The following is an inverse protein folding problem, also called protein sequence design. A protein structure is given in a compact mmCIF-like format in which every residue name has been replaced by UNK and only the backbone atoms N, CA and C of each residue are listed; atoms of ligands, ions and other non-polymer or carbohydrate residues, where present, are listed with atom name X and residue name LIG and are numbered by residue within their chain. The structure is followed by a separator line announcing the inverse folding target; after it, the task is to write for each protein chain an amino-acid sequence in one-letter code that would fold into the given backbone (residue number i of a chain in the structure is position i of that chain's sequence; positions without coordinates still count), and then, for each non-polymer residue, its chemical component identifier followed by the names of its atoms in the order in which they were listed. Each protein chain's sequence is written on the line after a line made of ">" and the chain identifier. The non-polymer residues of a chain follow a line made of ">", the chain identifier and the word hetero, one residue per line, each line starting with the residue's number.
data_IF_393268338318
#
_entry.id   IF_393268338318
#
_cell.length_a   1.000
_cell.length_b   1.000
_cell.length_c   1.000
_cell.angle_alpha   90.00
_cell.angle_beta   90.00
_cell.angle_gamma   90.00
#
_symmetry.space_group_name_H-M   'P 1'
#
loop_
_entity.id
_entity.type
_entity.pdbx_description
1 polymer ?
#
# COMPACT_ATOMS: atom_id res chain seq x y z
N UNK A 1 -9.62 -4.50 -19.44
CA UNK A 1 -10.07 -2.71 -19.21
C UNK A 1 -10.07 -2.83 -17.84
N UNK A 2 -9.30 -1.82 -16.93
CA UNK A 2 -8.80 -1.33 -16.34
C UNK A 2 -9.65 -1.12 -15.17
N UNK A 3 -10.29 -1.31 -13.81
CA UNK A 3 -11.12 -0.74 -12.80
C UNK A 3 -11.07 0.57 -13.10
N UNK A 4 -10.07 1.28 -13.15
CA UNK A 4 -9.60 2.72 -13.17
C UNK A 4 -10.85 3.37 -14.21
N UNK A 5 -10.43 2.66 -15.61
CA UNK A 5 -11.13 2.75 -16.98
C UNK A 5 -12.58 2.95 -16.72
N UNK A 6 -13.18 1.41 -16.22
CA UNK A 6 -14.67 1.32 -15.37
C UNK A 6 -15.22 2.38 -14.63
N UNK A 7 -14.33 2.95 -13.86
CA UNK A 7 -14.86 3.96 -12.65
C UNK A 7 -15.07 4.91 -13.70
N UNK A 8 -14.13 5.50 -14.23
CA UNK A 8 -14.29 6.62 -14.99
C UNK A 8 -15.76 6.84 -16.25
N UNK A 9 -15.44 5.51 -16.68
CA UNK A 9 -16.76 5.10 -17.67
C UNK A 9 -18.40 5.06 -16.75
N UNK A 10 -18.61 4.81 -15.60
CA UNK A 10 -19.60 4.80 -14.94
C UNK A 10 -19.81 6.45 -14.41
N UNK A 11 -18.86 7.05 -14.03
CA UNK A 11 -19.04 8.61 -13.67
C UNK A 11 -19.18 9.13 -14.94
N UNK A 12 -19.06 9.06 -16.06
CA UNK A 12 -19.34 9.72 -17.37
C UNK A 12 -20.89 9.37 -18.16
N UNK A 13 -21.10 8.09 -17.48
CA UNK A 13 -22.51 7.57 -17.68
C UNK A 13 -23.17 8.37 -16.73
N UNK A 14 -23.38 8.82 -15.31
CA UNK A 14 -23.80 8.97 -14.28
C UNK A 14 -24.13 10.67 -14.91
N UNK A 15 -23.08 11.15 -15.47
CA UNK A 15 -23.35 12.61 -15.59
C UNK A 15 -24.08 12.68 -17.14
N UNK A 16 -24.25 11.95 -18.44
CA UNK A 16 -25.27 11.95 -19.23
C UNK A 16 -26.75 11.61 -18.82
N UNK A 17 -26.82 10.70 -17.44
CA UNK A 17 -27.94 10.61 -17.55
C UNK A 17 -28.44 11.44 -16.48
N UNK A 18 -27.75 12.79 -16.10
CA UNK A 18 -28.29 13.92 -14.85
C UNK A 18 -28.08 13.40 -13.27
N UNK A 19 -27.63 12.28 -13.19
CA UNK A 19 -27.40 11.85 -11.74
C UNK A 19 -26.07 12.76 -10.91
N UNK A 20 -25.47 13.51 -11.18
CA UNK A 20 -24.64 14.54 -11.23
C UNK A 20 -23.46 15.48 -11.94
N UNK A 21 -22.87 16.26 -11.12
CA UNK A 21 -22.48 17.75 -12.57
C UNK A 21 -21.29 16.83 -13.35
N UNK A 22 -20.79 17.18 -13.93
CA UNK A 22 -19.69 16.91 -14.72
C UNK A 22 -18.14 17.06 -13.78
N UNK A 23 -17.19 16.10 -13.40
CA UNK A 23 -16.22 16.10 -12.92
C UNK A 23 -15.24 15.89 -13.87
N UNK A 24 -14.32 16.34 -13.77
CA UNK A 24 -12.51 16.58 -14.48
C UNK A 24 -12.04 14.78 -14.73
N UNK A 25 -11.54 14.16 -14.94
CA UNK A 25 -10.57 13.40 -14.88
C UNK A 25 -10.01 13.24 -13.66
N UNK A 26 -8.81 14.32 -13.39
CA UNK A 26 -8.16 14.52 -12.58
C UNK A 26 -8.72 14.45 -10.76
N UNK A 27 -10.10 15.11 -11.10
CA UNK A 27 -10.93 14.97 -9.36
C UNK A 27 -11.34 13.20 -9.62
N UNK A 28 -11.76 12.69 -10.32
CA UNK A 28 -11.53 11.68 -10.22
C UNK A 28 -10.82 10.65 -10.00
N UNK A 29 -10.07 10.48 -10.06
CA UNK A 29 -8.63 10.17 -9.96
C UNK A 29 -8.08 10.41 -8.41
N UNK A 30 -8.58 11.60 -8.45
CA UNK A 30 -8.27 11.88 -6.55
C UNK A 30 -8.83 11.38 -5.64
N UNK A 31 -10.33 11.34 -6.03
CA UNK A 31 -11.27 10.17 -4.97
C UNK A 31 -11.23 8.84 -5.23
N UNK A 32 -10.72 8.09 -6.17
CA UNK A 32 -10.12 6.99 -6.44
C UNK A 32 -8.86 6.55 -5.18
N UNK A 33 -8.22 8.03 -5.56
CA UNK A 33 -6.89 7.54 -4.12
C UNK A 33 -7.29 7.81 -2.93
N UNK A 34 -8.35 8.81 -2.61
CA UNK A 34 -8.44 8.89 -1.08
C UNK A 34 -9.40 7.37 -0.82
N UNK A 35 -10.71 7.09 -1.14
CA UNK A 35 -10.88 5.99 -1.40
C UNK A 35 -10.09 4.67 -1.07
N UNK A 36 -8.95 4.49 -1.78
CA UNK A 36 -7.95 3.56 -2.28
C UNK A 36 -7.00 4.03 -0.35
N UNK A 37 -6.64 5.00 -0.03
CA UNK A 37 -6.00 5.13 1.12
C UNK A 37 -6.73 4.87 2.35
N UNK A 38 -8.50 5.22 2.35
CA UNK A 38 -8.88 5.08 3.29
C UNK A 38 -9.38 3.73 3.74
N UNK A 39 -9.29 2.99 2.56
CA UNK A 39 -9.61 1.50 2.88
C UNK A 39 -8.58 0.48 3.11
N UNK A 40 -6.92 1.44 2.59
CA UNK A 40 -6.14 0.80 2.91
C UNK A 40 -5.59 0.85 4.28
N UNK A 41 -5.94 1.67 4.83
CA UNK A 41 -5.69 2.21 6.16
C UNK A 41 -6.89 1.37 6.96
N UNK A 42 -8.16 1.06 6.64
CA UNK A 42 -8.88 0.38 7.57
C UNK A 42 -8.31 -1.49 7.57
N UNK A 43 -7.43 -1.59 6.65
CA UNK A 43 -6.97 -3.10 6.54
C UNK A 43 -5.35 -3.16 7.18
N UNK A 44 -5.13 -2.02 7.15
CA UNK A 44 -3.85 -1.86 7.95
C UNK A 44 -3.44 -2.33 9.33
N UNK A 45 -4.74 -1.65 10.04
CA UNK A 45 -5.25 -1.66 11.37
C UNK A 45 -5.16 -2.93 11.91
N UNK A 46 -5.75 -4.04 10.95
CA UNK A 46 -6.24 -5.62 10.98
C UNK A 46 -5.32 -6.36 10.06
N UNK A 47 -4.72 -5.77 9.87
CA UNK A 47 -3.62 -6.97 9.42
C UNK A 47 -3.02 -8.41 10.00
N UNK A 48 -3.07 -7.90 10.99
CA UNK A 48 -1.76 -8.54 12.05
C UNK A 48 -3.03 -9.78 13.11
N UNK A 49 -4.58 -9.34 12.76
CA UNK A 49 -5.54 -9.75 13.17
C UNK A 49 -6.37 -10.91 12.36
N UNK A 50 -6.26 -10.83 10.98
CA UNK A 50 -7.44 -11.54 10.30
C UNK A 50 -6.58 -11.95 8.85
N UNK A 51 -6.29 -13.56 8.59
CA UNK A 51 -5.93 -14.40 7.54
C UNK A 51 -6.50 -13.35 6.39
N UNK A 52 -7.94 -13.55 6.24
CA UNK A 52 -8.00 -12.72 4.59
C UNK A 52 -7.47 -11.48 4.95
N UNK A 53 -7.56 -10.55 5.82
CA UNK A 53 -7.08 -9.07 5.04
C UNK A 53 -5.67 -8.97 4.84
N UNK A 54 -4.86 -9.97 5.45
CA UNK A 54 -3.52 -10.82 4.76
C UNK A 54 -3.38 -10.93 3.62
N UNK A 55 -4.73 -11.49 2.83
CA UNK A 55 -4.47 -12.45 1.42
C UNK A 55 -5.17 -10.65 0.80
N UNK A 56 -5.90 -9.76 1.11
CA UNK A 56 -6.26 -8.75 0.39
C UNK A 56 -4.86 -7.68 0.30
N UNK A 57 -4.18 -7.65 1.49
CA UNK A 57 -2.77 -6.67 1.20
C UNK A 57 -1.70 -6.90 0.94
N UNK A 58 -2.04 -8.85 0.38
CA UNK A 58 -0.62 -9.23 -0.15
C UNK A 58 0.15 -8.44 -1.29
N UNK A 59 -0.81 -7.77 -2.27
CA UNK A 59 -0.08 -6.65 -3.33
C UNK A 59 0.67 -5.64 -2.75
N UNK A 60 0.85 -5.16 -1.35
CA UNK A 60 1.29 -3.83 -0.79
C UNK A 60 2.43 -4.49 0.04
N UNK A 61 2.54 -5.84 0.07
CA UNK A 61 3.57 -6.90 1.27
C UNK A 61 5.02 -6.91 0.22
N UNK A 62 6.20 -5.85 0.62
CA UNK A 62 7.26 -5.60 -0.22
C UNK A 62 8.35 -6.27 1.15
N UNK A 63 9.36 -7.16 0.36
CA UNK A 63 10.36 -7.71 1.31
C UNK A 63 11.35 -6.91 -0.04
N UNK A 64 12.13 -6.20 1.21
CA UNK A 64 13.32 -5.74 0.50
C UNK A 64 14.69 -6.19 1.25
N UNK A 65 16.34 -6.25 0.88
CA UNK A 65 16.72 -6.15 1.71
C UNK A 65 17.68 -4.94 1.89
N UNK A 66 18.73 -4.96 3.11
CA UNK A 66 18.37 -3.57 3.10
C UNK A 66 19.97 -3.79 3.87
N UNK A 67 21.51 -2.92 3.34
CA UNK A 67 22.55 -3.00 3.96
C UNK A 67 22.69 -1.66 4.67
N UNK A 68 23.51 -1.87 5.93
CA UNK A 68 24.24 -0.62 6.96
C UNK A 68 24.66 0.32 5.90
N UNK A 69 24.09 1.59 6.21
CA UNK A 69 24.85 3.05 5.44
C UNK A 69 25.76 3.30 5.92
N UNK A 70 26.43 2.78 6.92
CA UNK A 70 27.43 3.43 7.84
C UNK A 70 28.77 2.41 8.28
N UNK A 71 28.12 0.80 7.71
CA UNK A 71 28.61 -0.36 7.91
C UNK A 71 29.32 -0.32 9.39
N UNK A 72 28.77 -0.07 10.52
CA UNK A 72 29.38 0.18 11.62
C UNK A 72 28.50 0.52 12.55
N UNK A 73 27.36 1.00 12.50
CA UNK A 73 26.61 1.43 14.26
C UNK A 73 25.27 1.08 13.59
N UNK A 74 24.91 -0.29 12.73
CA UNK A 74 23.69 -0.72 12.53
C UNK A 74 22.75 0.06 12.52
N UNK A 75 22.98 1.06 11.57
CA UNK A 75 21.62 1.97 11.12
C UNK A 75 21.10 1.73 9.47
N UNK A 76 20.02 1.77 9.70
CA UNK A 76 20.02 1.00 8.00
C UNK A 76 18.66 2.22 7.89
N UNK A 77 18.37 2.80 6.12
CA UNK A 77 17.80 3.55 5.39
C UNK A 77 16.44 2.97 5.34
N UNK A 78 15.24 3.42 5.82
CA UNK A 78 13.98 3.19 5.90
C UNK A 78 13.27 2.99 4.16
N UNK A 79 12.80 2.00 3.78
CA UNK A 79 12.22 1.93 2.17
C UNK A 79 11.56 3.36 1.89
N UNK A 80 11.69 3.75 0.62
CA UNK A 80 10.03 4.78 0.39
C UNK A 80 9.42 3.86 0.16
N UNK A 81 8.30 5.10 0.88
CA UNK A 81 6.91 4.50 0.74
C UNK A 81 6.86 3.16 1.77
N UNK A 82 7.61 3.32 2.51
CA UNK A 82 7.44 2.14 4.11
C UNK A 82 6.08 3.23 4.32
N UNK A 83 5.39 2.42 5.08
CA UNK A 83 4.30 2.73 6.20
C UNK A 83 4.37 1.76 7.50
N UNK A 84 4.19 0.37 7.55
CA UNK A 84 4.58 -0.56 8.69
C UNK A 84 5.37 -1.68 8.31
N UNK A 85 6.21 -2.19 9.28
CA UNK A 85 6.99 -3.02 9.51
C UNK A 85 5.99 -4.54 9.43
N UNK A 86 6.44 -5.40 8.86
CA UNK A 86 5.73 -6.51 9.07
C UNK A 86 6.90 -7.90 9.94
N UNK A 87 7.67 -7.85 9.26
CA UNK A 87 8.74 -8.59 9.67
C UNK A 87 10.10 -7.70 9.48
N UNK A 88 11.16 -7.99 10.44
CA UNK A 88 12.46 -7.84 9.83
C UNK A 88 13.36 -9.05 10.36
N UNK A 89 14.07 -10.04 9.38
CA UNK A 89 15.17 -10.57 9.71
C UNK A 89 16.56 -10.55 9.15
N UNK A 90 17.29 -11.12 9.84
CA UNK A 90 18.75 -11.42 9.38
C UNK A 90 19.10 -12.16 8.32
N UNK A 91 20.01 -12.49 7.07
CA UNK A 91 19.96 -13.53 6.05
C UNK A 91 19.95 -14.29 6.38
N UNK A 92 20.31 -15.07 8.02
CA UNK A 92 20.46 -16.26 8.39
C UNK A 92 18.90 -16.52 8.75
N UNK A 93 17.89 -15.39 8.50
CA UNK A 93 16.57 -15.81 8.99
C UNK A 93 15.97 -15.82 10.58
N UNK A 94 17.20 -15.35 10.75
CA UNK A 94 17.01 -14.74 12.58
C UNK A 94 15.77 -13.46 12.49
N UNK A 95 15.01 -13.88 13.39
CA UNK A 95 13.80 -12.77 13.38
C UNK A 95 14.38 -11.93 14.59
N UNK A 96 14.41 -10.20 14.34
CA UNK A 96 14.64 -9.16 14.79
C UNK A 96 13.79 -8.39 15.51
N UNK A 97 13.40 -8.50 16.86
CA UNK A 97 12.41 -8.10 17.82
C UNK A 97 12.72 -6.30 17.51
N UNK A 98 11.20 -5.78 16.96
CA UNK A 98 10.83 -4.33 17.13
C UNK A 98 10.92 -4.03 18.79
N UNK A 99 11.67 -3.25 18.85
CA UNK A 99 11.01 -2.37 20.48
C UNK A 99 10.58 -0.65 20.18
N UNK A 100 9.86 -0.37 20.98
CA UNK A 100 9.71 1.08 21.06
C UNK A 100 10.62 1.80 21.89
N UNK A 101 10.93 3.02 21.59
CA UNK A 101 11.98 4.35 21.87
C UNK A 101 11.87 3.97 23.39
N UNK A 102 10.90 3.89 24.06
CA UNK A 102 11.23 3.63 25.53
C UNK A 102 11.57 2.50 26.08
N UNK A 103 11.79 1.24 25.83
CA UNK A 103 11.99 0.01 25.97
C UNK A 103 14.03 -0.17 25.23
N UNK A 104 13.81 0.62 24.54
CA UNK A 104 15.34 0.45 23.74
C UNK A 104 16.48 1.08 24.72
N UNK A 105 16.16 1.96 25.65
CA UNK A 105 17.12 2.45 26.28
C UNK A 105 16.97 1.34 27.99
N UNK A 106 16.22 0.90 28.07
CA UNK A 106 15.77 -0.06 29.33
C UNK A 106 16.79 -1.44 28.76
N UNK A 107 16.43 -2.20 27.52
CA UNK A 107 17.19 -3.12 26.92
C UNK A 107 18.66 -3.76 27.35
N UNK A 108 19.34 -1.91 26.39
CA UNK A 108 20.64 -2.10 26.25
C UNK A 108 21.36 -2.10 27.56
N UNK A 109 20.49 -1.80 28.95
CA UNK A 109 21.22 -2.19 30.18
C UNK A 109 21.14 -3.00 31.07
N UNK A 110 19.89 -4.21 30.27
CA UNK A 110 19.51 -5.01 31.08
C UNK A 110 20.60 -6.13 31.26
N UNK A 111 20.59 -6.38 32.22
CA UNK A 111 21.99 -7.26 32.43
C UNK A 111 21.38 -8.70 32.22
N UNK A 112 20.14 -9.25 32.23
CA UNK A 112 19.92 -10.08 32.33
C UNK A 112 20.00 -11.08 30.61
N UNK A 113 18.95 -10.06 30.07
CA UNK A 113 18.68 -10.12 28.43
C UNK A 113 19.13 -9.11 27.66
N UNK A 114 20.34 -8.80 27.49
CA UNK A 114 21.46 -7.98 26.43
C UNK A 114 20.56 -8.41 25.12
N UNK A 115 20.48 -7.22 24.18
CA UNK A 115 20.96 -7.34 22.91
C UNK A 115 22.11 -8.60 22.73
N UNK A 116 22.02 -9.35 21.91
CA UNK A 116 22.97 -10.26 21.31
C UNK A 116 22.39 -11.14 19.96
N UNK A 117 23.21 -11.95 19.30
CA UNK A 117 23.44 -12.44 18.23
C UNK A 117 22.11 -12.97 18.00
N UNK A 118 21.55 -14.07 18.76
CA UNK A 118 20.55 -14.56 18.93
C UNK A 118 19.01 -14.40 19.03
N UNK A 119 19.24 -13.09 19.87
CA UNK A 119 18.20 -12.08 20.29
C UNK A 119 18.19 -10.63 19.59
N UNK A 120 18.37 -10.47 18.93
CA UNK A 120 18.71 -9.11 17.83
C UNK A 120 17.11 -8.37 18.07
N UNK A 121 17.98 -6.80 18.54
CA UNK A 121 16.68 -6.17 18.38
C UNK A 121 16.69 -4.69 17.85
N UNK A 122 15.31 -4.42 17.39
CA UNK A 122 15.43 -3.16 16.47
C UNK A 122 14.66 -1.98 17.04
N UNK A 123 15.00 -0.63 16.88
CA UNK A 123 14.11 -0.02 17.04
C UNK A 123 13.85 1.14 15.40
N UNK A 124 12.74 1.91 14.89
CA UNK A 124 12.16 2.80 13.89
C UNK A 124 12.24 3.66 14.36
N UNK A 125 12.84 4.84 13.99
CA UNK A 125 13.26 6.33 13.67
C UNK A 125 12.45 6.47 12.66
N UNK A 126 12.46 8.12 12.70
CA UNK A 126 11.44 8.62 11.57
C UNK A 126 11.86 7.98 10.09
N UNK A 127 13.15 8.18 9.74
CA UNK A 127 14.08 8.00 8.49
C UNK A 127 14.40 6.95 8.07
N UNK A 128 15.31 6.21 9.68
CA UNK A 128 16.72 5.03 9.77
C UNK A 128 15.72 4.32 10.96
N UNK A 129 16.09 3.21 10.60
CA UNK A 129 16.21 1.92 11.46
C UNK A 129 17.55 1.26 12.36
N UNK A 130 17.65 0.98 13.62
CA UNK A 130 18.76 0.73 13.99
C UNK A 130 18.42 -0.60 14.61
N UNK A 131 19.54 -1.33 14.58
CA UNK A 131 19.64 -2.85 15.30
C UNK A 131 20.77 -3.27 15.88
N UNK A 132 20.43 -3.54 17.24
CA UNK A 132 21.49 -4.34 17.66
C UNK A 132 21.98 -5.75 17.86
N UNK A 133 22.72 -6.60 18.75
CA UNK A 133 24.09 -5.63 18.85
C UNK A 133 24.75 -5.04 17.29
N UNK A 134 25.79 -4.06 17.57
CA UNK A 134 26.25 -3.76 16.42
C UNK A 134 27.77 -4.44 16.54
N UNK A 135 28.00 -4.25 15.51
CA UNK A 135 29.82 -4.22 14.99
C UNK A 135 30.95 -3.80 16.74
N UNK A 136 29.97 -3.11 17.12
CA UNK A 136 31.38 -2.91 18.25
C UNK A 136 30.57 -2.76 19.80
N UNK A 137 29.64 -3.31 20.12
CA UNK A 137 28.78 -3.57 21.11
C UNK A 137 28.94 -5.11 21.95
N UNK A 138 30.38 -5.24 22.23
CA UNK A 138 30.80 -6.47 23.28
C UNK A 138 31.18 -7.72 22.18
N UNK A 139 31.93 -8.29 22.50
CA UNK A 139 32.24 -10.01 21.99
C UNK A 139 31.31 -10.68 21.69
N UNK A 140 31.12 -12.41 21.00
CA UNK A 140 31.36 -11.73 19.67
C UNK A 140 30.78 -10.76 19.06
N UNK A 141 31.50 -9.71 18.07
CA UNK A 141 31.28 -8.41 17.52
C UNK A 141 29.87 -9.07 16.63
N UNK A 142 28.76 -9.37 16.64
CA UNK A 142 28.13 -9.54 15.24
C UNK A 142 27.39 -8.45 14.06
N UNK A 143 27.89 -8.09 13.49
CA UNK A 143 27.58 -6.99 12.04
C UNK A 143 26.09 -7.95 11.74
N UNK A 144 25.41 -6.90 11.34
CA UNK A 144 24.03 -6.90 10.66
C UNK A 144 24.53 -6.20 9.39
N UNK A 145 25.18 -6.97 8.13
CA UNK A 145 25.38 -5.91 7.42
C UNK A 145 24.63 -6.38 6.13
N UNK A 146 23.54 -6.96 6.68
CA UNK A 146 22.26 -7.15 5.79
C UNK A 146 21.50 -7.80 6.58
N UNK A 147 20.01 -7.14 5.75
CA UNK A 147 19.05 -7.58 6.66
C UNK A 147 17.32 -7.42 5.76
N UNK A 148 16.96 -8.30 5.75
CA UNK A 148 15.19 -8.63 5.11
C UNK A 148 14.59 -7.71 5.85
N UNK A 149 13.83 -6.88 5.58
CA UNK A 149 12.65 -6.15 5.88
C UNK A 149 11.47 -6.26 4.91
N UNK A 150 10.28 -6.75 5.77
CA UNK A 150 9.38 -7.09 4.85
C UNK A 150 8.39 -6.20 5.37
N UNK A 151 7.57 -5.68 5.01
CA UNK A 151 6.78 -4.01 4.95
C UNK A 151 5.85 -4.36 4.03
N UNK A 152 5.00 -3.26 4.79
CA UNK A 152 3.37 -2.81 3.79
C UNK A 152 3.83 -1.25 3.18
N UNK A 153 3.94 -1.26 1.84
CA UNK A 153 4.03 -0.10 1.25
C UNK A 153 2.91 0.56 1.02
N UNK A 154 2.74 1.84 1.00
CA UNK A 154 1.77 3.06 0.40
C UNK A 154 1.28 2.49 -0.35
N UNK A 155 -0.22 2.57 -1.22
CA UNK A 155 -0.18 2.38 -2.59
C UNK A 155 -0.07 3.74 -3.51
N UNK A 156 -0.10 3.01 -4.68
CA UNK A 156 0.49 3.90 -5.67
C UNK A 156 -1.21 4.46 -6.18
N UNK A 157 -0.94 5.94 -6.66
CA UNK A 157 -1.96 6.54 -6.72
C UNK A 157 -1.74 5.84 -8.72
N UNK A 158 -3.70 5.54 -8.64
CA UNK A 158 -4.29 4.99 -9.81
C UNK A 158 -4.32 5.99 -11.05
N UNK A 159 -3.99 6.15 -11.60
CA UNK A 159 -4.22 7.55 -12.90
C UNK A 159 -4.63 7.07 -14.40
N UNK A 160 -5.59 8.00 -14.82
CA UNK A 160 -5.89 7.86 -16.45
C UNK A 160 -5.33 8.04 -17.03
N UNK A 161 -4.62 7.75 -17.93
CA UNK A 161 -4.71 8.28 -19.09
C UNK A 161 -5.37 8.78 -20.25
N UNK A 162 -5.75 9.87 -20.75
CA UNK A 162 -6.93 10.24 -21.68
C UNK A 162 -5.96 11.07 -22.25
N UNK A 163 -6.43 11.43 -23.31
CA UNK A 163 -6.37 12.55 -24.71
C UNK A 163 -7.65 13.25 -25.07
N UNK A 164 -7.94 14.45 -25.16
CA UNK A 164 -8.95 15.14 -25.54
C UNK A 164 -9.03 15.41 -26.88
N UNK A 165 -10.26 15.00 -28.01
CA UNK A 165 -10.30 15.10 -29.28
C UNK A 165 -11.51 15.58 -29.66
N UNK A 166 -11.81 16.85 -30.10
CA UNK A 166 -13.00 17.48 -30.08
C UNK A 166 -14.07 17.36 -29.38
N UNK A 167 -13.36 18.00 -28.09
CA UNK A 167 -13.78 18.01 -26.70
C UNK A 167 -14.34 16.86 -25.91
N UNK A 168 -14.03 15.65 -26.27
CA UNK A 168 -13.90 14.56 -25.85
C UNK A 168 -13.01 13.41 -25.02
N UNK A 169 -13.08 13.20 -24.14
CA UNK A 169 -12.10 12.83 -23.42
C UNK A 169 -11.85 11.24 -24.09
N UNK A 170 -11.13 10.81 -24.54
CA UNK A 170 -10.64 9.01 -25.09
C UNK A 170 -9.86 8.60 -24.16
N UNK A 171 -10.41 7.48 -23.63
CA UNK A 171 -9.69 6.99 -22.72
C UNK A 171 -8.40 6.14 -23.57
N UNK A 172 -7.31 6.09 -22.83
CA UNK A 172 -5.93 4.96 -22.92
C UNK A 172 -5.66 4.35 -21.86
N UNK A 173 -6.13 3.05 -21.68
CA UNK A 173 -6.16 2.03 -20.54
C UNK A 173 -4.91 1.57 -20.65
N UNK A 174 -4.20 1.72 -22.04
CA UNK A 174 -2.77 0.93 -22.18
C UNK A 174 -1.70 2.09 -20.94
N UNK A 175 -1.89 3.46 -21.19
CA UNK A 175 -1.60 4.08 -20.74
C UNK A 175 -1.35 4.56 -18.53
N UNK A 176 -2.74 4.10 -18.51
CA UNK A 176 -3.13 4.03 -17.45
C UNK A 176 -2.59 3.48 -16.21
N UNK A 177 -2.36 4.16 -14.68
CA UNK A 177 -2.08 3.01 -13.61
C UNK A 177 -3.28 2.72 -12.86
N UNK A 178 -3.12 0.98 -13.13
CA UNK A 178 -4.41 0.35 -11.98
C UNK A 178 -4.02 0.27 -10.70
N UNK A 179 -5.43 0.53 -10.00
CA UNK A 179 -5.47 0.23 -8.61
C UNK A 179 -4.93 -1.44 -7.98
N UNK A 180 -3.57 -0.86 -7.27
CA UNK A 180 -3.28 -2.39 -7.10
C UNK A 180 -3.70 -3.17 -6.09
N UNK A 181 -5.09 -2.98 -5.76
CA UNK A 181 -6.01 -3.85 -4.60
C UNK A 181 -6.46 -5.59 -5.81
N UNK A 182 -6.53 -6.35 -5.20
CA UNK A 182 -6.71 -7.65 -5.57
C UNK A 182 -8.84 -7.31 -6.46
N UNK A 183 -8.72 -8.21 -7.45
CA UNK A 183 -10.23 -8.03 -8.29
C UNK A 183 -11.84 -8.14 -7.35
N UNK A 184 -11.03 -9.11 -6.29
CA UNK A 184 -12.43 -9.39 -5.12
C UNK A 184 -12.59 -8.36 -4.12
N UNK A 185 -11.85 -6.76 -4.49
CA UNK A 185 -12.55 -5.74 -3.89
C UNK A 185 -12.78 -4.66 -4.96
N UNK A 186 -12.52 -4.78 -6.07
CA UNK A 186 -12.77 -3.90 -7.11
C UNK A 186 -14.02 -3.10 -7.33
N UNK A 187 -15.06 -4.11 -7.12
CA UNK A 187 -16.56 -4.02 -6.08
C UNK A 187 -17.07 -2.85 -5.93
N UNK A 188 -15.96 -3.61 -4.08
CA UNK A 188 -16.28 -2.54 -3.00
C UNK A 188 -15.91 -1.47 -3.27
N UNK A 189 -14.70 -0.80 -4.05
CA UNK A 189 -13.70 0.18 -4.34
C UNK A 189 -14.53 0.91 -5.28
N UNK A 190 -15.14 0.57 -6.06
CA UNK A 190 -15.93 1.02 -7.00
C UNK A 190 -17.50 1.69 -6.38
N UNK A 191 -17.67 0.94 -5.62
CA UNK A 191 -19.34 1.49 -5.07
C UNK A 191 -18.71 2.78 -4.18
N UNK A 192 -17.65 2.77 -3.31
CA UNK A 192 -17.16 3.43 -2.18
C UNK A 192 -16.78 4.77 -3.19
N UNK A 193 -16.21 4.94 -4.23
CA UNK A 193 -15.58 5.89 -5.24
C UNK A 193 -16.85 6.70 -5.69
N UNK A 194 -18.34 5.85 -6.30
CA UNK A 194 -19.35 6.61 -6.26
C UNK A 194 -20.28 7.14 -5.73
N UNK A 195 -20.43 6.48 -3.84
CA UNK A 195 -20.81 7.39 -3.06
C UNK A 195 -19.84 8.18 -2.83
N UNK A 196 -18.50 8.46 -2.76
CA UNK A 196 -18.05 9.98 -2.56
C UNK A 196 -17.75 10.83 -3.03
N UNK A 197 -18.19 10.37 -4.55
CA UNK A 197 -18.58 11.49 -5.75
C UNK A 197 -19.88 12.02 -5.56
N UNK A 198 -20.60 11.21 -4.43
CA UNK A 198 -22.51 11.48 -4.59
C UNK A 198 -23.41 10.77 -5.42
N UNK A 199 -22.60 9.90 -6.12
CA UNK A 199 -23.55 9.01 -7.61
C UNK A 199 -24.27 7.80 -6.64
N UNK A 200 -25.51 8.18 -6.08
CA UNK A 200 -26.20 7.08 -5.58
C UNK A 200 -27.16 5.94 -6.87
N UNK A 201 -25.92 5.13 -7.52
CA UNK A 201 -26.91 4.25 -8.65
C UNK A 201 -27.36 3.09 -7.49
N UNK A 202 -29.02 2.91 -8.14
CA UNK A 202 -29.97 1.93 -7.76
C UNK A 202 -29.46 0.56 -8.19
N UNK A 203 -29.60 -0.57 -8.03
CA UNK A 203 -28.98 -1.37 -8.72
C UNK A 203 -29.60 -1.67 -9.86
N UNK A 204 -30.44 -1.49 -10.16
CA UNK A 204 -31.36 -0.95 -11.67
C UNK A 204 -30.23 -1.16 -12.71
N UNK A 205 -29.63 0.38 -12.28
CA UNK A 205 -28.94 1.06 -13.33
C UNK A 205 -27.41 0.72 -13.45
N UNK A 206 -27.02 -0.17 -12.06
CA UNK A 206 -25.92 -0.62 -12.54
C UNK A 206 -26.17 -1.92 -13.12
N UNK A 207 -27.35 -2.67 -13.36
CA UNK A 207 -27.60 -3.43 -14.66
C UNK A 207 -27.40 -2.68 -16.50
N UNK A 208 -28.35 -1.69 -15.79
CA UNK A 208 -28.62 -1.35 -17.25
C UNK A 208 -26.83 -0.87 -18.25
N UNK A 209 -26.05 -0.33 -16.85
CA UNK A 209 -24.65 0.09 -17.07
C UNK A 209 -24.17 -1.24 -17.74
N UNK A 210 -23.80 -2.29 -17.10
CA UNK A 210 -23.36 -3.61 -17.23
C UNK A 210 -23.84 -4.07 -18.64
N UNK A 211 -25.36 -3.78 -19.35
CA UNK A 211 -25.66 -4.30 -20.62
C UNK A 211 -25.57 -3.28 -21.55
N UNK A 212 -24.59 -1.52 -20.83
CA UNK A 212 -24.36 -0.81 -22.10
C UNK A 212 -23.32 -1.38 -22.56
N UNK A 213 -22.31 -1.88 -21.62
CA UNK A 213 -20.61 -2.49 -21.57
C UNK A 213 -20.54 -3.78 -22.65
N UNK A 214 -21.12 -4.60 -22.34
CA UNK A 214 -21.92 -6.09 -23.37
C UNK A 214 -21.93 -5.64 -24.35
N UNK A 215 -22.50 -5.11 -24.61
CA UNK A 215 -23.76 -5.16 -25.99
C UNK A 215 -22.49 -4.08 -26.63
N UNK A 216 -21.09 -3.13 -26.55
CA UNK A 216 -20.07 -2.63 -27.45
C UNK A 216 -19.40 -3.92 -28.10
N UNK A 217 -19.17 -5.41 -27.97
CA UNK A 217 -18.35 -6.03 -28.38
C UNK A 217 -19.00 -6.84 -29.83
N UNK A 218 -20.07 -6.67 -30.13
CA UNK A 218 -20.50 -6.95 -31.37
C UNK A 218 -20.85 -5.79 -32.55
N UNK A 219 -20.01 -5.24 -33.04
CA UNK A 219 -20.11 -4.67 -34.04
C UNK A 219 -19.20 -4.18 -34.73
#
# INVERSE_FOLDING_TARGET
>A
MKLITRIHNIVNFAVNKGFTGYHSPPEIDNEIYAVIMDTYNEFASEYAKNSRIRDYMAPFLVTEEKVDKSSTDGSFEKPDKFEHSVLLQHEDLTEIEEIDNAAWAFRIKDPVSPPSAEYPICKFNSTTFSILPVKNTAAPPVAYPKVLLTYLKTPTPAVLKYTVQNGRIIVNDAGSTEIEFGPLLHNTIRDKVLSALGINLREPAIVEYSNAIGGSKVQ
#
